data_IF_137765467089
#
_entry.id   IF_137765467089
#
_cell.length_a   1.000
_cell.length_b   1.000
_cell.length_c   1.000
_cell.angle_alpha   90.00
_cell.angle_beta   90.00
_cell.angle_gamma   90.00
#
_symmetry.space_group_name_H-M   'P 1'
#
loop_
_entity.id
_entity.type
_entity.pdbx_description
1 polymer ?
#
# COMPACT_ATOMS: atom_id res chain seq x y z
N UNK A 1 37.38 -4.47 -2.75
CA UNK A 1 35.86 -5.10 -4.03
C UNK A 1 34.94 -4.79 -3.09
N UNK A 2 33.83 -3.74 -3.66
CA UNK A 2 33.35 -3.25 -2.54
C UNK A 2 32.22 -4.08 -2.97
N UNK A 3 31.31 -4.63 -1.74
CA UNK A 3 30.26 -5.78 -1.65
C UNK A 3 29.17 -5.33 -2.08
N UNK A 4 28.70 -6.12 -3.54
CA UNK A 4 27.53 -5.31 -3.78
C UNK A 4 26.29 -5.40 -2.94
N UNK A 5 25.78 -4.00 -2.59
CA UNK A 5 24.40 -4.32 -1.67
C UNK A 5 23.21 -4.77 -2.73
N UNK A 6 22.80 -5.94 -1.81
CA UNK A 6 21.66 -7.07 -2.69
C UNK A 6 20.61 -6.09 -2.02
N UNK A 7 19.86 -5.64 -3.20
CA UNK A 7 18.60 -5.13 -2.86
C UNK A 7 17.55 -5.81 -3.68
N UNK A 8 16.45 -6.07 -2.52
CA UNK A 8 15.13 -7.23 -2.76
C UNK A 8 13.89 -6.69 -2.94
N UNK A 9 13.28 -7.45 -4.08
CA UNK A 9 11.56 -6.68 -4.17
C UNK A 9 11.78 -5.54 -4.29
N UNK A 10 11.40 -4.65 -3.68
CA UNK A 10 10.80 -3.25 -3.64
C UNK A 10 12.01 -2.68 -2.28
N UNK A 11 13.07 -2.58 -2.53
CA UNK A 11 13.88 -1.67 -2.60
C UNK A 11 14.54 -2.05 -0.91
N UNK A 12 14.06 -3.21 -0.64
CA UNK A 12 14.47 -3.83 0.68
C UNK A 12 15.89 -4.06 0.83
N UNK A 13 16.93 -4.10 1.77
CA UNK A 13 18.38 -4.02 1.82
C UNK A 13 18.78 -4.73 2.98
N UNK A 14 18.75 -6.20 3.06
CA UNK A 14 18.44 -6.69 4.42
C UNK A 14 20.03 -6.59 5.09
N UNK A 15 21.32 -5.82 4.60
CA UNK A 15 21.99 -5.25 4.97
C UNK A 15 22.21 -4.00 5.93
N UNK A 16 21.12 -3.26 5.73
CA UNK A 16 20.95 -1.96 6.19
C UNK A 16 19.55 -2.15 7.29
N UNK A 17 18.52 -2.75 6.67
CA UNK A 17 17.64 -3.07 7.52
C UNK A 17 17.07 -4.18 7.76
N UNK A 18 16.37 -4.82 9.25
CA UNK A 18 15.17 -5.93 9.44
C UNK A 18 14.13 -5.66 9.65
N UNK A 19 13.22 -4.28 9.35
CA UNK A 19 12.07 -4.14 9.55
C UNK A 19 11.99 -3.86 7.77
N UNK A 20 10.72 -4.78 7.73
CA UNK A 20 10.14 -4.91 6.30
C UNK A 20 8.79 -5.25 6.00
N UNK A 21 8.25 -5.28 4.97
CA UNK A 21 6.81 -6.12 4.71
C UNK A 21 6.94 -7.04 3.89
N UNK A 22 6.44 -8.11 4.23
CA UNK A 22 6.68 -9.66 3.23
C UNK A 22 5.52 -9.66 2.34
N UNK A 23 5.17 -9.64 1.07
CA UNK A 23 4.13 -10.09 0.32
C UNK A 23 3.98 -11.58 -0.13
N UNK A 24 2.80 -12.23 0.07
CA UNK A 24 2.97 -14.02 -0.01
C UNK A 24 1.76 -13.46 -0.99
N UNK A 25 2.01 -13.90 -2.36
CA UNK A 25 0.96 -13.77 -3.64
C UNK A 25 1.05 -15.17 -3.98
N UNK A 26 -0.73 -16.10 -4.26
CA UNK A 26 -0.37 -17.47 -4.45
C UNK A 26 -0.54 -17.68 -5.84
N UNK A 27 -0.02 -18.93 -6.12
CA UNK A 27 -0.28 -19.74 -7.57
C UNK A 27 -1.41 -19.53 -7.74
N UNK A 28 -2.60 -19.69 -7.53
CA UNK A 28 -4.03 -19.92 -7.88
C UNK A 28 -4.46 -18.58 -7.92
N UNK A 29 -5.56 -18.50 -8.86
CA UNK A 29 -6.13 -17.52 -9.26
C UNK A 29 -7.68 -16.73 -8.01
N UNK A 30 -7.62 -18.19 -7.42
CA UNK A 30 -8.88 -18.18 -6.16
C UNK A 30 -7.85 -18.00 -4.50
N UNK A 31 -7.25 -17.46 -5.02
CA UNK A 31 -6.07 -17.20 -3.64
C UNK A 31 -5.93 -15.57 -2.71
N UNK A 32 -5.31 -15.89 -1.83
CA UNK A 32 -5.61 -14.39 -0.79
C UNK A 32 -4.14 -14.11 -1.04
N UNK A 33 -3.99 -12.79 -1.06
CA UNK A 33 -2.39 -12.05 -1.08
C UNK A 33 -2.60 -11.67 0.40
N UNK A 34 -1.16 -12.37 1.30
CA UNK A 34 -1.18 -11.89 2.47
C UNK A 34 -0.23 -10.87 2.66
N UNK A 35 -0.50 -9.74 3.78
CA UNK A 35 0.79 -9.11 3.83
C UNK A 35 1.38 -9.22 5.46
N UNK A 36 2.62 -9.26 5.47
CA UNK A 36 3.40 -9.66 7.17
C UNK A 36 3.86 -8.26 7.28
N UNK A 37 3.96 -8.12 8.35
CA UNK A 37 5.18 -6.72 8.79
C UNK A 37 6.29 -7.96 9.66
N UNK A 38 7.61 -7.11 9.22
CA UNK A 38 8.63 -8.47 9.98
C UNK A 38 9.50 -7.63 9.94
N UNK A 39 9.72 -7.72 11.34
CA UNK A 39 11.12 -7.67 12.57
C UNK A 39 12.63 -7.89 12.12
N UNK A 40 12.80 -9.31 11.04
CA UNK A 40 13.96 -9.91 11.29
C UNK A 40 14.06 -10.41 9.90
N UNK A 41 15.02 -10.37 9.26
CA UNK A 41 15.17 -10.88 7.66
C UNK A 41 15.86 -12.38 8.20
N UNK A 42 15.41 -13.37 7.36
CA UNK A 42 16.00 -14.45 7.34
C UNK A 42 17.17 -14.58 6.38
N UNK A 43 17.85 -14.17 7.18
CA UNK A 43 19.82 -14.71 6.37
C UNK A 43 19.67 -15.75 5.83
N UNK A 44 20.10 -16.16 4.64
CA UNK A 44 20.57 -17.54 4.19
C UNK A 44 20.10 -18.37 3.75
N UNK A 45 18.44 -18.71 3.84
CA UNK A 45 17.77 -20.00 3.66
C UNK A 45 16.95 -19.27 1.95
N UNK A 46 17.22 -20.39 0.99
CA UNK A 46 16.56 -20.29 -0.37
C UNK A 46 14.72 -20.29 -0.15
N UNK A 47 14.09 -20.49 1.25
CA UNK A 47 13.17 -20.93 1.55
C UNK A 47 12.95 -19.65 3.14
N UNK A 48 12.32 -19.02 2.25
CA UNK A 48 11.57 -17.72 3.44
C UNK A 48 10.20 -18.44 4.26
N UNK A 49 10.34 -18.66 5.13
CA UNK A 49 9.18 -19.43 6.28
C UNK A 49 8.56 -18.66 6.95
N UNK A 50 7.18 -18.44 7.32
CA UNK A 50 6.46 -17.38 8.40
C UNK A 50 6.33 -18.37 9.36
N UNK A 51 6.96 -17.12 10.28
CA UNK A 51 6.46 -17.30 11.34
C UNK A 51 5.88 -16.37 12.58
N UNK A 52 4.85 -17.09 12.87
CA UNK A 52 3.55 -16.42 12.77
C UNK A 52 3.54 -16.41 14.60
N UNK A 53 4.78 -16.85 15.18
CA UNK A 53 5.22 -15.74 16.44
C UNK A 53 5.52 -14.35 16.51
N UNK A 54 6.64 -14.04 15.34
CA UNK A 54 7.44 -13.11 15.22
C UNK A 54 6.77 -12.01 13.93
N UNK A 55 5.95 -12.78 13.15
CA UNK A 55 5.44 -12.10 11.51
C UNK A 55 4.24 -11.96 11.83
N UNK A 56 4.30 -10.67 11.60
CA UNK A 56 2.80 -9.80 12.06
C UNK A 56 2.02 -10.00 11.23
N UNK A 57 0.61 -10.54 10.89
CA UNK A 57 -0.11 -10.58 9.52
C UNK A 57 -0.73 -9.48 9.38
N UNK A 58 -1.15 -8.30 8.37
CA UNK A 58 -1.80 -7.42 8.41
C UNK A 58 -3.24 -7.09 7.93
N UNK A 59 -2.91 -7.85 6.76
CA UNK A 59 -3.54 -8.23 5.57
C UNK A 59 -4.02 -9.56 5.02
N UNK A 60 -5.32 -9.83 4.85
CA UNK A 60 -5.73 -10.87 3.95
C UNK A 60 -6.56 -10.55 2.35
N UNK A 61 -5.75 -10.08 1.04
CA UNK A 61 -6.61 -9.11 0.09
C UNK A 61 -6.74 -10.49 -0.94
N UNK A 62 -8.14 -10.87 -1.09
CA UNK A 62 -8.59 -11.47 -2.35
C UNK A 62 -7.41 -11.38 -3.36
N UNK A 63 -6.89 -12.38 -4.23
CA UNK A 63 -6.28 -11.78 -5.35
C UNK A 63 -6.75 -11.28 -6.55
N UNK A 64 -7.92 -11.25 -6.60
CA UNK A 64 -8.91 -10.00 -7.69
C UNK A 64 -8.69 -8.92 -7.48
N UNK A 65 -8.63 -8.43 -5.83
CA UNK A 65 -8.62 -6.94 -5.42
C UNK A 65 -7.04 -6.51 -5.58
N UNK A 66 -6.10 -7.26 -5.06
CA UNK A 66 -4.69 -7.06 -5.77
C UNK A 66 -4.70 -7.01 -7.06
N UNK A 67 -4.90 -7.62 -7.94
CA UNK A 67 -4.81 -7.16 -9.33
C UNK A 67 -4.99 -5.74 -9.62
N UNK A 68 -5.90 -5.20 -9.26
CA UNK A 68 -6.54 -4.05 -9.79
C UNK A 68 -6.08 -2.89 -8.73
N UNK A 69 -4.52 -3.42 -7.92
CA UNK A 69 -3.71 -2.38 -7.15
C UNK A 69 -2.33 -2.40 -7.38
N UNK A 70 -1.95 -3.85 -7.79
CA UNK A 70 -0.44 -3.97 -8.08
C UNK A 70 0.43 -3.35 -8.85
N UNK A 71 -0.09 -3.03 -10.27
CA UNK A 71 0.59 -1.69 -11.02
C UNK A 71 0.50 -0.69 -10.50
N UNK A 72 -0.33 -0.17 -10.15
CA UNK A 72 -0.36 1.15 -8.98
C UNK A 72 0.51 0.97 -8.03
N UNK A 73 0.34 0.20 -7.22
CA UNK A 73 1.88 0.13 -6.28
C UNK A 73 2.99 -0.20 -7.24
N UNK A 74 3.14 -0.75 -7.87
CA UNK A 74 4.57 -1.21 -8.71
C UNK A 74 5.30 0.08 -9.44
N UNK A 75 4.36 1.18 -9.65
CA UNK A 75 4.52 1.93 -10.48
C UNK A 75 5.10 3.23 -9.90
N UNK A 76 4.15 3.41 -8.27
CA UNK A 76 4.84 4.45 -7.46
C UNK A 76 6.07 4.33 -6.95
N UNK A 77 6.12 2.76 -6.97
CA UNK A 77 7.77 2.31 -5.89
C UNK A 77 8.60 2.81 -6.74
N UNK A 78 8.44 1.98 -7.99
CA UNK A 78 9.92 1.91 -9.01
C UNK A 78 10.09 3.52 -9.32
N UNK A 79 8.83 4.72 -9.69
CA UNK A 79 9.86 5.69 -9.78
C UNK A 79 10.43 6.43 -8.44
N UNK A 80 9.98 6.12 -6.98
CA UNK A 80 10.90 6.42 -6.67
C UNK A 80 12.09 5.70 -6.14
N UNK A 81 12.64 4.45 -6.70
CA UNK A 81 13.21 3.56 -6.57
C UNK A 81 13.95 3.91 -7.60
N UNK A 82 14.22 4.50 -8.56
CA UNK A 82 14.35 4.87 -10.06
C UNK A 82 15.06 6.30 -9.18
N UNK A 83 14.61 7.32 -8.64
CA UNK A 83 15.00 8.72 -8.64
C UNK A 83 16.39 8.38 -7.08
N UNK A 84 16.49 7.61 -6.40
CA UNK A 84 16.98 6.68 -5.52
C UNK A 84 18.05 6.02 -6.47
N UNK A 85 18.67 5.15 -7.45
CA UNK A 85 19.27 5.09 -7.89
C UNK A 85 19.17 3.38 -7.73
N UNK A 86 17.90 2.52 -7.01
CA UNK A 86 18.39 1.49 -6.68
C UNK A 86 17.51 0.34 -8.03
N UNK A 87 17.75 -0.99 -8.13
CA UNK A 87 16.64 -1.98 -8.81
C UNK A 87 15.57 -1.91 -8.73
N UNK A 88 14.77 -1.57 -9.80
CA UNK A 88 13.45 -1.65 -9.84
C UNK A 88 12.82 -3.12 -9.65
N UNK A 89 11.76 -3.06 -8.28
CA UNK A 89 10.85 -3.94 -8.08
C UNK A 89 9.54 -4.71 -8.91
N UNK A 90 9.50 -6.07 -9.11
CA UNK A 90 8.30 -7.01 -9.86
C UNK A 90 7.52 -7.63 -8.41
N UNK A 91 6.19 -7.29 -8.92
CA UNK A 91 5.68 -8.39 -7.99
C UNK A 91 5.52 -9.89 -8.90
N UNK A 92 5.94 -10.98 -8.04
CA UNK A 92 5.96 -12.82 -8.59
C UNK A 92 5.07 -13.18 -7.37
N UNK A 93 4.70 -14.56 -7.89
CA UNK A 93 4.05 -15.30 -7.00
C UNK A 93 5.20 -15.73 -6.35
N UNK A 94 4.57 -16.30 -4.89
CA UNK A 94 5.51 -16.82 -3.95
C UNK A 94 6.10 -15.11 -2.92
N UNK A 95 7.10 -14.94 -2.21
CA UNK A 95 7.35 -13.96 -1.54
C UNK A 95 8.17 -12.99 -2.06
N UNK A 96 7.42 -11.73 -1.68
CA UNK A 96 7.77 -10.38 -2.44
C UNK A 96 8.42 -9.30 -0.86
N UNK A 97 9.93 -9.21 -0.59
CA UNK A 97 10.35 -8.55 0.24
C UNK A 97 9.95 -6.85 -0.26
N UNK A 98 9.34 -5.97 0.20
CA UNK A 98 9.17 -4.42 0.49
C UNK A 98 9.83 -3.46 1.79
N UNK A 99 10.38 -2.55 1.23
CA UNK A 99 11.30 -1.66 2.27
C UNK A 99 9.94 -1.25 2.91
N UNK A 100 10.60 -0.55 4.23
CA UNK A 100 9.42 -0.35 5.45
C UNK A 100 8.56 0.59 5.37
N UNK A 101 9.25 1.54 4.24
CA UNK A 101 8.03 3.05 4.29
C UNK A 101 6.82 2.62 3.16
N UNK A 102 7.47 1.49 2.05
CA UNK A 102 6.44 1.28 1.07
C UNK A 102 5.39 0.15 1.15
N UNK A 103 6.31 0.04 2.77
CA UNK A 103 5.23 -1.50 2.82
C UNK A 103 3.76 -0.97 3.73
N UNK A 104 4.22 0.15 4.26
CA UNK A 104 3.36 0.82 5.17
C UNK A 104 2.26 1.37 4.73
N UNK A 105 2.61 2.09 3.29
CA UNK A 105 1.64 3.15 2.04
C UNK A 105 0.80 1.26 1.57
N UNK A 106 1.31 0.42 1.20
CA UNK A 106 0.52 -0.54 0.74
C UNK A 106 -0.49 -1.35 1.82
N UNK A 107 0.22 -1.63 2.78
CA UNK A 107 -0.62 -1.77 3.74
C UNK A 107 -1.98 -1.06 4.09
N UNK A 108 -1.90 0.51 4.05
CA UNK A 108 -2.59 1.57 4.36
C UNK A 108 -3.63 1.75 2.97
N UNK A 109 -2.94 1.28 1.74
CA UNK A 109 -3.85 1.21 0.37
C UNK A 109 -4.82 0.21 0.81
N UNK A 110 -4.41 -0.96 1.22
CA UNK A 110 -4.78 -2.33 0.95
C UNK A 110 -6.09 -2.73 2.01
N UNK A 111 -5.08 -2.10 3.56
CA UNK A 111 -6.19 -1.97 4.54
C UNK A 111 -8.01 -1.05 3.79
N UNK A 112 -7.62 -0.35 2.95
CA UNK A 112 -8.90 0.50 2.92
C UNK A 112 -9.86 -0.37 1.86
N UNK A 113 -9.65 -1.49 1.12
CA UNK A 113 -9.80 -1.96 0.10
C UNK A 113 -10.55 -3.44 0.50
N UNK A 114 -9.77 -3.59 1.42
CA UNK A 114 -9.79 -5.02 1.90
C UNK A 114 -11.56 -5.74 1.89
N UNK A 115 -12.22 -5.04 2.55
CA UNK A 115 -13.79 -5.07 2.91
C UNK A 115 -14.72 -4.35 1.97
N UNK A 116 -14.05 -3.55 1.08
CA UNK A 116 -14.91 -3.27 0.13
C UNK A 116 -15.62 -3.47 -0.72
N UNK A 117 -16.31 -3.31 -1.76
CA UNK A 117 -17.10 -3.55 -2.57
C UNK A 117 -15.99 -3.34 -4.09
N UNK A 118 -15.24 -3.78 -4.87
CA UNK A 118 -13.86 -3.70 -6.22
C UNK A 118 -14.57 -2.70 -7.00
N UNK A 119 -15.44 -2.52 -6.79
CA UNK A 119 -16.35 -0.64 -7.76
C UNK A 119 -15.47 0.32 -6.86
N UNK A 120 -15.15 0.64 -5.73
CA UNK A 120 -14.70 1.90 -5.09
C UNK A 120 -13.85 1.55 -5.08
N UNK A 121 -12.55 0.77 -5.85
CA UNK A 121 -11.39 0.44 -5.74
C UNK A 121 -10.65 1.76 -6.32
N UNK A 122 -10.89 2.27 -7.44
CA UNK A 122 -10.50 3.54 -8.43
C UNK A 122 -10.43 4.69 -7.53
N UNK A 123 -11.57 4.93 -6.87
CA UNK A 123 -11.31 6.08 -5.91
C UNK A 123 -10.16 5.73 -4.87
N UNK A 124 -10.35 4.50 -4.30
CA UNK A 124 -9.44 4.71 -3.48
C UNK A 124 -8.09 5.18 -3.99
N UNK A 125 -7.69 4.49 -4.81
CA UNK A 125 -6.72 4.68 -5.64
C UNK A 125 -6.27 6.31 -5.75
N UNK A 126 -7.09 6.85 -6.48
CA UNK A 126 -7.20 8.23 -6.35
C UNK A 126 -7.11 9.03 -5.80
N UNK A 127 -7.93 8.83 -3.94
CA UNK A 127 -7.55 9.44 -2.95
C UNK A 127 -6.34 9.02 -1.76
N UNK A 128 -5.63 7.97 -2.70
CA UNK A 128 -4.27 7.33 -1.64
C UNK A 128 -3.25 7.97 -2.10
N UNK A 129 -2.99 8.25 -3.96
CA UNK A 129 -2.61 9.49 -5.16
C UNK A 129 -2.31 10.15 -4.16
N UNK A 130 -3.73 10.85 -3.47
CA UNK A 130 -3.71 12.31 -3.22
C UNK A 130 -3.13 12.85 -1.80
N UNK A 131 -2.31 11.54 -1.37
CA UNK A 131 -2.06 11.69 -0.46
C UNK A 131 -0.56 11.87 -0.36
N UNK A 132 -0.21 12.68 0.35
CA UNK A 132 1.44 12.96 0.22
C UNK A 132 2.13 11.72 1.14
N UNK A 133 3.68 11.12 0.99
CA UNK A 133 3.87 9.43 1.85
C UNK A 133 4.30 9.97 3.36
N UNK A 134 4.28 11.07 3.81
CA UNK A 134 4.34 11.59 5.39
C UNK A 134 2.76 11.08 5.76
N UNK A 135 1.81 11.53 5.02
CA UNK A 135 0.16 11.56 5.55
C UNK A 135 -0.15 9.95 5.42
N UNK A 136 0.28 9.41 4.52
CA UNK A 136 0.16 7.21 4.15
C UNK A 136 1.22 7.28 5.01
N UNK A 137 2.45 7.51 5.95
CA UNK A 137 2.70 6.95 6.87
C UNK A 137 2.11 7.07 8.20
N UNK A 138 1.95 8.34 8.57
CA UNK A 138 0.99 8.87 9.79
C UNK A 138 -0.29 8.22 9.79
N UNK A 139 -1.23 7.87 8.73
CA UNK A 139 -2.49 6.91 9.05
C UNK A 139 -2.30 5.70 8.93
N UNK A 140 -1.02 5.05 8.19
CA UNK A 140 -0.66 3.69 8.95
C UNK A 140 -0.12 3.94 10.13
N UNK A 141 0.68 4.53 10.80
CA UNK A 141 0.90 4.42 12.14
C UNK A 141 -0.18 4.35 13.21
N UNK A 142 -0.78 5.31 12.91
CA UNK A 142 -2.09 5.67 13.96
C UNK A 142 -2.86 4.45 13.97
N UNK A 143 -3.42 3.81 12.57
CA UNK A 143 -3.82 2.74 12.36
C UNK A 143 -3.19 1.50 12.82
N UNK A 144 -2.27 1.07 12.89
CA UNK A 144 -1.07 0.44 13.25
C UNK A 144 -1.28 0.31 14.94
N UNK A 145 -1.10 1.41 15.70
CA UNK A 145 -1.05 1.30 16.79
C UNK A 145 -2.15 0.89 17.44
N UNK A 146 -3.71 1.22 16.93
CA UNK A 146 -4.79 0.77 17.60
C UNK A 146 -5.73 -0.56 16.98
N UNK A 147 -5.39 -0.88 16.14
CA UNK A 147 -6.06 -1.65 15.18
C UNK A 147 -5.42 -2.36 13.75
N UNK A 148 -3.90 -2.59 14.07
CA UNK A 148 -3.22 -3.35 13.21
C UNK A 148 -3.38 -4.38 12.50
N UNK A 149 -4.03 -5.38 12.96
CA UNK A 149 -4.04 -7.31 13.06
C UNK A 149 -5.43 -7.15 11.56
N UNK A 150 -4.71 -8.68 11.11
CA UNK A 150 -5.66 -8.82 10.19
C UNK A 150 -6.81 -9.19 10.62
N UNK A 151 -7.46 -9.01 11.62
CA UNK A 151 -8.59 -9.64 11.98
C UNK A 151 -9.15 -7.99 12.55
N UNK A 152 -8.46 -6.88 12.37
CA UNK A 152 -9.02 -5.78 13.31
C UNK A 152 -9.49 -4.69 11.58
N UNK A 153 -11.08 -5.21 12.48
CA UNK A 153 -11.98 -3.76 11.14
C UNK A 153 -12.81 -3.17 11.90
N UNK A 154 -12.46 -2.51 12.78
CA UNK A 154 -13.09 -1.78 13.48
C UNK A 154 -12.23 -0.35 14.03
N UNK A 155 -13.16 0.88 14.30
CA UNK A 155 -12.07 2.05 14.32
C UNK A 155 -11.42 3.34 13.60
N UNK A 156 -10.22 3.12 13.71
CA UNK A 156 -9.19 3.81 12.61
C UNK A 156 -9.38 2.52 11.00
N UNK A 157 -9.73 1.23 11.16
CA UNK A 157 -9.19 0.25 9.96
C UNK A 157 -10.99 0.70 9.18
N UNK A 158 -12.28 1.71 10.10
CA UNK A 158 -12.96 1.93 9.41
C UNK A 158 -12.97 2.79 8.88
N UNK A 159 -12.19 3.93 9.62
CA UNK A 159 -12.09 5.13 9.16
C UNK A 159 -10.76 4.99 7.91
N UNK A 160 -10.12 4.73 7.30
CA UNK A 160 -9.23 4.57 6.86
C UNK A 160 -10.25 4.12 5.25
N UNK A 161 -11.12 3.32 5.63
CA UNK A 161 -11.91 2.24 4.50
C UNK A 161 -12.63 3.69 3.82
N UNK A 162 -13.32 4.65 4.37
CA UNK A 162 -14.05 5.86 4.12
C UNK A 162 -13.35 6.60 3.97
N UNK A 163 -12.16 7.41 4.18
CA UNK A 163 -11.31 8.24 3.66
C UNK A 163 -10.82 8.08 2.19
N UNK A 164 -10.82 6.50 2.05
CA UNK A 164 -10.14 6.32 0.93
C UNK A 164 -11.35 6.03 -0.48
N UNK A 165 -12.36 5.45 0.37
CA UNK A 165 -13.38 5.24 -0.61
C UNK A 165 -14.51 6.18 -1.17
N UNK A 166 -14.57 6.47 0.16
CA UNK A 166 -15.87 7.17 0.09
C UNK A 166 -15.61 8.90 0.03
N UNK A 167 -14.44 9.55 0.34
CA UNK A 167 -14.00 10.49 -0.17
C UNK A 167 -14.28 11.15 -1.76
N UNK A 168 -15.08 12.33 -1.64
CA UNK A 168 -15.45 12.32 -3.03
C UNK A 168 -13.72 13.32 -3.60
N UNK A 169 -13.13 12.42 -4.81
CA UNK A 169 -12.07 13.57 -5.08
C UNK A 169 -12.59 14.26 -6.53
N UNK A 170 -12.74 15.52 -6.25
CA UNK A 170 -12.81 17.05 -6.97
C UNK A 170 -11.33 16.89 -8.28
N UNK A 171 -12.36 16.33 -9.44
CA UNK A 171 -11.35 16.54 -10.49
C UNK A 171 -11.56 17.86 -10.53
N UNK A 172 -9.73 18.30 -10.44
CA UNK A 172 -9.49 19.81 -11.09
C UNK A 172 -10.17 20.40 -12.44
N UNK A 173 -9.88 19.38 -13.38
CA UNK A 173 -11.04 19.48 -14.51
C UNK A 173 -12.22 19.53 -14.60
N UNK A 174 -12.77 19.52 -13.75
CA UNK A 174 -14.82 19.84 -13.78
C UNK A 174 -14.38 21.51 -14.79
N UNK A 175 -14.41 21.91 -15.96
CA UNK A 175 -15.11 23.02 -16.70
C UNK A 175 -16.01 23.45 -16.31
N UNK A 176 -15.74 24.39 -15.30
CA UNK A 176 -17.04 25.15 -14.72
C UNK A 176 -18.30 25.15 -15.28
N UNK A 177 -19.18 24.50 -14.73
CA UNK A 177 -20.09 24.70 -15.77
C UNK A 177 -21.30 26.04 -15.55
N UNK A 178 -22.17 26.64 -16.21
CA UNK A 178 -21.87 27.75 -16.40
C UNK A 178 -22.74 28.45 -15.15
N UNK A 179 -23.01 27.19 -14.64
CA UNK A 179 -23.70 27.73 -13.27
C UNK A 179 -23.30 28.06 -12.03
N UNK A 180 -21.47 27.39 -11.89
CA UNK A 180 -20.71 27.74 -10.89
C UNK A 180 -20.29 28.69 -11.20
N UNK A 181 -20.12 29.52 -12.46
CA UNK A 181 -19.44 30.64 -13.13
C UNK A 181 -20.81 31.85 -12.80
N UNK A 182 -22.06 31.63 -12.33
CA UNK A 182 -23.24 32.62 -11.98
C UNK A 182 -23.01 32.57 -10.73
N UNK A 183 -23.17 31.03 -9.51
CA UNK A 183 -22.99 31.51 -8.12
C UNK A 183 -21.61 32.60 -7.71
N UNK A 184 -20.86 32.37 -8.32
CA UNK A 184 -19.40 33.45 -7.83
C UNK A 184 -19.67 34.52 -8.33
N UNK A 185 -20.80 34.96 -9.11
CA UNK A 185 -20.66 36.18 -9.67
C UNK A 185 -21.54 37.31 -8.40
N UNK A 186 -22.28 36.27 -8.16
CA UNK A 186 -23.40 36.69 -6.95
C UNK A 186 -23.00 36.81 -5.71
N UNK A 187 -22.21 36.44 -5.54
CA UNK A 187 -21.03 36.66 -3.77
C UNK A 187 -20.23 37.61 -4.23
N UNK A 188 -19.88 37.89 -5.54
CA UNK A 188 -18.96 39.32 -5.16
C UNK A 188 -19.91 40.72 -5.37
N UNK A 189 -21.13 40.82 -5.59
CA UNK A 189 -21.86 41.57 -5.45
C UNK A 189 -22.58 42.03 -4.16
#
# INVERSE_FOLDING_TARGET
MSDKIEVLGFGFIPSEAQHHFLVEIPRGNNGFVIIYERFKWDDGDDNIKIDYQSDKPKVKLSKYKWKLIEDTLRNEFNERLKKRNLPLGRWKTGFVPVERLFGKEMVLLTWAIEDSDPSVIPIAIKNWKGLSPEERWWLFTMTNASTGGINDKRGWRKAVRYALTENPVYEVNKQLDLFDLMINRKIDD
#
